data_IF_274264622382
#
_entry.id   IF_274264622382
#
_cell.length_a   1.000
_cell.length_b   1.000
_cell.length_c   1.000
_cell.angle_alpha   90.00
_cell.angle_beta   90.00
_cell.angle_gamma   90.00
#
_symmetry.space_group_name_H-M   'P 1'
#
loop_
_entity.id
_entity.type
_entity.pdbx_description
1 polymer ?
#
# COMPACT_ATOMS: atom_id res chain seq x y z
N UNK A 1 14.90 -8.37 8.01
CA UNK A 1 14.20 -7.40 7.71
C UNK A 1 12.83 -7.21 6.41
N UNK A 2 12.01 -6.58 6.89
CA UNK A 2 10.97 -7.03 5.69
C UNK A 2 10.62 -5.56 5.45
N UNK A 3 9.49 -5.25 4.70
CA UNK A 3 9.07 -4.09 3.95
C UNK A 3 8.22 -3.70 3.22
N UNK A 4 7.47 -2.37 2.95
CA UNK A 4 6.93 -2.41 1.77
C UNK A 4 7.15 -0.52 1.36
N UNK A 5 6.93 -0.59 0.18
CA UNK A 5 6.91 0.69 -0.49
C UNK A 5 6.25 1.49 -1.22
N UNK A 6 5.61 2.64 -0.68
CA UNK A 6 4.43 3.22 -1.36
C UNK A 6 5.06 4.52 -1.99
N UNK A 7 6.13 3.90 -3.34
CA UNK A 7 6.61 4.87 -4.59
C UNK A 7 6.16 4.44 -5.79
N UNK A 8 5.84 5.33 -6.67
CA UNK A 8 4.89 5.94 -7.89
C UNK A 8 6.18 5.53 -8.82
N UNK A 9 6.52 5.01 -9.74
CA UNK A 9 7.13 5.07 -11.08
C UNK A 9 7.10 4.35 -12.08
N UNK A 10 7.53 5.01 -13.33
CA UNK A 10 7.00 4.72 -14.73
C UNK A 10 8.66 4.45 -15.52
N UNK A 11 8.82 3.39 -15.59
CA UNK A 11 9.94 2.95 -16.73
C UNK A 11 9.50 3.14 -18.33
N UNK A 12 9.86 4.28 -18.75
CA UNK A 12 10.17 4.49 -20.01
C UNK A 12 10.46 3.55 -21.04
N UNK A 13 11.79 3.71 -20.23
CA UNK A 13 12.91 2.80 -21.99
C UNK A 13 13.85 2.65 -20.26
N UNK A 14 15.21 2.03 -21.08
CA UNK A 14 16.67 1.44 -20.74
C UNK A 14 17.09 2.77 -19.71
N UNK A 15 17.24 2.69 -18.80
CA UNK A 15 17.77 3.84 -17.23
C UNK A 15 16.91 4.92 -17.50
N UNK A 16 16.00 5.18 -18.04
CA UNK A 16 14.66 6.20 -18.10
C UNK A 16 13.66 5.99 -16.99
N UNK A 17 13.49 6.65 -15.76
CA UNK A 17 12.61 6.08 -14.90
C UNK A 17 12.16 7.35 -14.29
N UNK A 18 10.86 7.74 -14.65
CA UNK A 18 10.23 8.77 -13.89
C UNK A 18 9.68 8.75 -12.59
N UNK A 19 9.66 9.14 -11.53
CA UNK A 19 8.74 9.32 -10.27
C UNK A 19 7.53 10.04 -10.34
N UNK A 20 6.64 9.70 -10.19
CA UNK A 20 5.54 10.39 -9.77
C UNK A 20 4.81 10.59 -8.66
N UNK A 21 4.09 12.08 -8.73
CA UNK A 21 4.12 12.48 -7.58
C UNK A 21 4.97 14.05 -7.10
N UNK A 22 4.75 14.66 -6.07
CA UNK A 22 5.88 15.33 -5.71
C UNK A 22 7.36 14.89 -5.44
N UNK A 23 8.25 15.26 -5.32
CA UNK A 23 9.33 15.01 -4.91
C UNK A 23 9.64 14.68 -3.46
N UNK A 24 10.07 13.22 -3.40
CA UNK A 24 9.96 12.77 -1.54
C UNK A 24 8.89 12.62 -0.83
N UNK A 25 7.36 12.31 -2.02
CA UNK A 25 6.67 11.86 -1.57
C UNK A 25 6.21 10.62 -1.11
N UNK A 26 7.71 10.03 -1.76
CA UNK A 26 6.84 7.88 -1.64
C UNK A 26 7.00 7.90 -0.03
N UNK A 27 6.90 7.07 0.74
CA UNK A 27 6.72 6.63 2.31
C UNK A 27 6.94 4.71 2.01
N UNK A 28 7.51 4.25 3.20
CA UNK A 28 7.77 3.21 2.97
C UNK A 28 7.74 2.46 4.91
N UNK A 29 7.55 1.02 5.53
CA UNK A 29 7.01 0.92 6.36
C UNK A 29 8.10 -0.53 6.37
N UNK A 30 8.59 -0.61 7.51
CA UNK A 30 9.60 -1.78 7.85
C UNK A 30 9.64 -2.73 8.97
N UNK A 31 9.85 -3.95 8.71
CA UNK A 31 9.68 -4.45 10.22
C UNK A 31 10.91 -5.78 10.55
N UNK A 32 11.24 -5.93 11.56
CA UNK A 32 12.28 -7.18 11.84
C UNK A 32 11.37 -8.22 11.41
N UNK A 33 12.14 -9.61 10.71
CA UNK A 33 11.28 -10.72 11.31
C UNK A 33 11.38 -11.17 12.59
N UNK A 34 11.89 -10.68 13.40
CA UNK A 34 11.96 -11.07 15.06
C UNK A 34 10.72 -10.27 15.84
N UNK A 35 10.29 -8.97 14.92
CA UNK A 35 9.65 -8.49 15.65
C UNK A 35 9.63 -7.46 16.59
N UNK A 36 11.53 -7.44 16.82
CA UNK A 36 12.20 -6.89 17.95
C UNK A 36 12.60 -5.97 17.29
N UNK A 37 12.78 -4.44 18.15
CA UNK A 37 13.75 -3.36 17.80
C UNK A 37 15.53 -4.05 17.35
N UNK A 38 16.05 -3.54 16.90
CA UNK A 38 17.56 -3.63 16.36
C UNK A 38 18.19 -2.28 15.94
N UNK A 39 19.72 -2.48 16.41
CA UNK A 39 20.48 -1.24 16.04
C UNK A 39 20.79 -1.28 14.57
N UNK A 40 20.70 -2.60 13.79
CA UNK A 40 20.78 -2.59 12.62
C UNK A 40 19.64 -1.97 11.77
N UNK A 41 18.03 -2.31 12.81
CA UNK A 41 16.87 -1.42 11.95
C UNK A 41 17.39 0.23 12.13
N UNK A 42 17.60 0.49 13.28
CA UNK A 42 17.67 1.51 13.69
C UNK A 42 18.37 2.65 12.70
N UNK A 43 19.67 1.72 12.34
CA UNK A 43 20.44 2.93 10.72
C UNK A 43 20.08 2.31 9.86
N UNK A 44 19.42 1.55 9.50
CA UNK A 44 18.77 1.52 8.38
C UNK A 44 17.60 2.07 7.96
N UNK A 45 16.87 2.94 9.15
CA UNK A 45 15.57 3.81 9.12
C UNK A 45 16.51 5.26 8.85
N UNK A 46 17.89 5.43 9.44
CA UNK A 46 18.20 6.78 9.21
C UNK A 46 18.85 7.29 7.91
N UNK A 47 19.76 6.13 7.16
CA UNK A 47 20.17 5.65 5.96
C UNK A 47 18.76 6.52 5.09
N UNK A 48 17.56 5.82 4.97
CA UNK A 48 16.58 5.86 4.26
C UNK A 48 15.74 7.14 4.31
N UNK A 49 15.57 7.57 5.89
CA UNK A 49 15.24 8.63 5.61
C UNK A 49 16.16 10.14 4.96
N UNK A 50 17.46 9.74 4.94
CA UNK A 50 18.48 10.65 4.45
C UNK A 50 18.26 10.73 3.18
N UNK A 51 17.94 9.29 2.53
CA UNK A 51 17.10 8.93 0.95
C UNK A 51 16.15 9.24 0.60
N UNK A 52 15.13 10.70 1.63
CA UNK A 52 13.79 10.78 1.29
C UNK A 52 12.86 9.55 1.19
N UNK A 53 13.19 8.49 1.57
CA UNK A 53 12.35 7.51 1.36
C UNK A 53 11.08 7.42 2.57
N UNK A 54 10.74 8.12 3.44
CA UNK A 54 10.45 8.49 4.67
C UNK A 54 9.89 6.83 4.82
N UNK A 55 10.77 6.46 5.92
CA UNK A 55 10.72 5.27 6.10
C UNK A 55 10.24 5.35 7.91
N UNK A 56 9.09 4.33 7.96
CA UNK A 56 8.42 4.20 9.29
C UNK A 56 9.02 2.53 9.83
N UNK A 57 8.96 2.70 11.23
CA UNK A 57 8.87 1.06 12.02
C UNK A 57 7.79 0.27 12.67
N UNK A 58 7.48 -0.82 12.25
CA UNK A 58 6.94 -1.91 13.13
C UNK A 58 6.70 -2.84 13.83
N UNK A 59 6.58 -3.21 14.45
CA UNK A 59 6.87 -4.41 15.32
C UNK A 59 5.72 -5.68 15.33
N UNK A 60 5.27 -5.27 13.70
CA UNK A 60 4.59 -6.57 12.99
C UNK A 60 4.88 -6.96 11.48
N UNK A 61 5.48 -7.96 11.43
CA UNK A 61 6.53 -8.43 10.36
C UNK A 61 5.13 -8.96 9.56
N UNK A 62 4.33 -9.61 9.79
CA UNK A 62 3.04 -9.85 8.52
C UNK A 62 2.34 -9.11 8.03
N UNK A 63 2.15 -8.25 9.03
CA UNK A 63 0.91 -7.15 8.43
C UNK A 63 1.98 -5.95 7.92
N UNK A 64 3.01 -5.53 8.22
CA UNK A 64 3.46 -5.08 7.00
C UNK A 64 3.61 -5.45 5.66
N UNK A 65 3.77 -7.06 5.46
CA UNK A 65 4.22 -7.97 4.41
C UNK A 65 2.80 -7.58 3.89
N UNK A 66 1.63 -7.77 4.54
CA UNK A 66 0.50 -8.47 3.79
C UNK A 66 -0.56 -7.34 3.50
N UNK A 67 -0.51 -6.26 4.55
CA UNK A 67 -0.66 -4.74 4.03
C UNK A 67 -0.56 -4.77 2.48
N UNK A 68 0.68 -4.80 1.75
CA UNK A 68 0.63 -4.53 0.27
C UNK A 68 0.23 -5.36 -0.36
N UNK A 69 0.29 -6.94 -0.06
CA UNK A 69 -0.61 -7.97 -0.69
C UNK A 69 -2.23 -7.20 -1.09
N UNK A 70 -3.28 -7.31 0.05
CA UNK A 70 -4.25 -6.93 0.04
C UNK A 70 -4.48 -6.08 -0.40
N UNK A 71 -4.03 -5.05 -0.19
CA UNK A 71 -4.27 -3.64 -1.19
C UNK A 71 -4.32 -3.67 -2.37
N UNK A 72 -2.73 -4.65 -3.03
CA UNK A 72 -3.16 -4.83 -4.92
C UNK A 72 -3.66 -6.20 -4.75
N UNK A 73 -4.32 -7.23 -4.31
CA UNK A 73 -4.91 -7.80 -4.22
C UNK A 73 -6.79 -7.64 -4.62
N UNK A 74 -6.92 -6.27 -3.40
CA UNK A 74 -8.38 -5.84 -4.26
C UNK A 74 -8.56 -5.04 -4.94
N UNK A 75 -7.12 -3.94 -5.40
CA UNK A 75 -7.29 -3.18 -6.46
C UNK A 75 -7.43 -3.47 -7.84
N UNK A 76 -6.39 -4.79 -8.13
CA UNK A 76 -6.30 -5.72 -9.51
C UNK A 76 -7.86 -6.93 -9.61
N UNK A 77 -8.66 -6.96 -8.45
CA UNK A 77 -9.17 -7.64 -8.62
C UNK A 77 -10.28 -7.01 -9.53
N UNK A 78 -10.39 -5.75 -8.55
CA UNK A 78 -11.36 -4.98 -8.99
C UNK A 78 -11.53 -4.54 -10.85
N UNK A 79 -10.27 -3.88 -10.92
CA UNK A 79 -9.96 -3.17 -12.08
C UNK A 79 -10.15 -4.78 -13.03
N UNK A 80 -9.52 -5.70 -12.77
CA UNK A 80 -9.79 -7.08 -13.75
C UNK A 80 -11.28 -7.34 -14.22
N UNK A 81 -12.48 -7.42 -12.97
CA UNK A 81 -13.74 -7.81 -12.30
C UNK A 81 -14.86 -6.32 -13.74
N UNK A 82 -13.88 -5.22 -13.73
CA UNK A 82 -14.68 -4.57 -14.34
C UNK A 82 -14.10 -3.96 -16.09
N UNK A 83 -12.92 -4.86 -16.02
CA UNK A 83 -12.35 -4.55 -17.23
C UNK A 83 -12.12 -3.11 -17.43
N UNK A 84 -11.26 -2.12 -16.52
CA UNK A 84 -11.57 -0.38 -16.66
C UNK A 84 -10.83 0.02 -15.27
N UNK A 85 -10.13 1.04 -15.96
CA UNK A 85 -9.07 1.65 -14.67
C UNK A 85 -9.87 1.91 -13.80
N UNK A 86 -8.71 1.89 -12.54
CA UNK A 86 -9.64 2.44 -11.02
C UNK A 86 -10.18 3.88 -10.80
N UNK A 87 -9.31 4.74 -11.69
CA UNK A 87 -9.91 6.31 -11.53
C UNK A 87 -11.44 6.08 -12.87
N UNK A 88 -11.66 5.58 -13.70
CA UNK A 88 -12.57 5.38 -14.25
C UNK A 88 -13.93 4.97 -13.10
N UNK A 89 -13.47 3.88 -12.75
CA UNK A 89 -14.45 3.28 -11.44
C UNK A 89 -15.37 4.26 -10.49
N UNK A 90 -14.14 4.79 -9.92
CA UNK A 90 -14.65 6.36 -9.17
C UNK A 90 -15.62 6.86 -9.50
N UNK A 91 -15.74 6.90 -10.96
CA UNK A 91 -17.45 7.90 -11.65
C UNK A 91 -18.82 6.70 -11.63
N UNK A 92 -19.07 5.35 -11.22
CA UNK A 92 -19.29 4.39 -10.68
C UNK A 92 -20.25 5.10 -9.47
N UNK A 93 -21.70 5.90 -9.43
CA UNK A 93 -21.95 5.97 -8.02
C UNK A 93 -21.40 4.78 -6.78
N UNK A 94 -21.54 4.73 -5.63
CA UNK A 94 -21.42 4.33 -4.38
C UNK A 94 -20.37 3.07 -4.88
N UNK A 95 -19.22 3.48 -5.58
CA UNK A 95 -18.08 2.44 -6.11
C UNK A 95 -17.14 2.15 -4.62
N UNK A 96 -16.75 3.12 -3.84
CA UNK A 96 -16.24 2.72 -2.50
C UNK A 96 -16.66 2.19 -1.22
N UNK A 97 -18.42 2.10 -1.31
CA UNK A 97 -19.13 1.25 -0.35
C UNK A 97 -19.54 -0.01 -0.91
N UNK A 98 -20.04 -0.10 -2.25
CA UNK A 98 -20.87 -0.97 -2.72
C UNK A 98 -19.95 -2.08 -3.28
N UNK A 99 -18.84 -1.64 -3.52
CA UNK A 99 -17.51 -2.70 -4.24
C UNK A 99 -16.42 -2.63 -3.21
N UNK A 100 -15.64 -1.45 -3.28
CA UNK A 100 -14.58 -1.67 -2.40
C UNK A 100 -14.59 -2.07 -1.10
N UNK A 101 -15.51 -1.35 -0.25
CA UNK A 101 -15.31 -1.60 0.71
C UNK A 101 -15.59 -3.25 1.48
N UNK A 102 -17.01 -3.90 0.77
CA UNK A 102 -16.85 -5.15 0.72
C UNK A 102 -15.42 -6.38 0.44
N UNK A 103 -14.97 -5.88 -0.63
CA UNK A 103 -13.73 -6.64 -0.75
C UNK A 103 -12.67 -6.58 0.68
N UNK A 104 -12.59 -5.51 0.66
CA UNK A 104 -11.72 -4.69 2.03
C UNK A 104 -12.24 -6.01 3.05
N UNK A 105 -13.24 -5.61 3.36
CA UNK A 105 -13.77 -6.79 4.61
C UNK A 105 -13.43 -7.69 4.69
N UNK A 106 -13.94 -8.62 2.98
CA UNK A 106 -13.45 -9.98 3.04
C UNK A 106 -12.01 -10.13 3.01
N UNK A 107 -10.99 -9.64 2.56
CA UNK A 107 -9.62 -9.59 2.98
C UNK A 107 -9.35 -9.61 4.08
N UNK A 108 -9.83 -8.52 5.08
CA UNK A 108 -9.63 -8.64 6.62
C UNK A 108 -10.01 -9.90 7.23
N UNK A 109 -11.37 -10.08 7.39
CA UNK A 109 -11.63 -11.62 7.87
C UNK A 109 -11.03 -12.26 7.58
N UNK A 110 -11.00 -12.71 6.11
CA UNK A 110 -9.42 -13.78 6.10
C UNK A 110 -8.20 -13.78 6.66
N UNK A 111 -7.53 -12.33 7.02
CA UNK A 111 -6.36 -12.02 7.80
C UNK A 111 -6.50 -12.60 9.21
N UNK A 112 -7.48 -11.56 9.63
CA UNK A 112 -7.98 -12.01 11.18
C UNK A 112 -8.10 -13.67 11.51
N UNK A 113 -8.96 -14.31 10.55
CA UNK A 113 -9.47 -15.55 10.74
C UNK A 113 -7.84 -16.48 10.89
N UNK A 114 -6.78 -15.62 10.00
CA UNK A 114 -5.59 -16.59 9.98
C UNK A 114 -4.67 -16.11 11.17
N UNK A 115 -5.45 -15.31 11.99
CA UNK A 115 -4.89 -14.65 13.45
C UNK A 115 -3.98 -13.47 13.10
N UNK A 116 -3.55 -12.48 11.64
CA UNK A 116 -2.42 -11.95 11.37
C UNK A 116 -3.67 -10.29 11.51
N UNK A 117 -3.35 -9.39 12.26
CA UNK A 117 -3.41 -8.06 12.12
C UNK A 117 -3.23 -7.33 11.55
N UNK A 118 -3.63 -6.38 10.48
CA UNK A 118 -3.16 -5.52 9.26
C UNK A 118 -3.04 -4.29 10.09
N UNK A 119 -2.01 -3.91 9.67
CA UNK A 119 -0.97 -1.89 10.17
C UNK A 119 -2.41 -0.94 10.24
N UNK A 120 -3.35 -1.27 8.77
CA UNK A 120 -4.26 -0.21 9.16
C UNK A 120 -5.73 -0.79 9.81
N UNK A 121 -6.50 -0.02 9.46
CA UNK A 121 -8.13 0.17 9.79
C UNK A 121 -8.60 0.25 8.54
N UNK A 122 -9.77 -1.33 8.51
CA UNK A 122 -10.60 -0.93 7.28
C UNK A 122 -10.88 0.46 6.16
N UNK A 123 -11.27 1.34 7.45
CA UNK A 123 -11.60 3.10 6.84
C UNK A 123 -10.14 3.70 6.25
N UNK A 124 -9.29 3.17 6.92
CA UNK A 124 -7.71 4.03 6.21
C UNK A 124 -7.62 3.05 5.17
N UNK A 125 -7.90 1.25 4.31
CA UNK A 125 -7.63 1.11 3.07
C UNK A 125 -8.67 1.41 2.19
N UNK A 126 -9.81 1.86 2.73
CA UNK A 126 -11.02 2.64 1.98
C UNK A 126 -10.06 4.02 1.44
N UNK A 127 -10.02 4.89 2.41
CA UNK A 127 -9.55 5.79 2.18
C UNK A 127 -8.29 5.64 1.28
N UNK A 128 -7.50 4.66 1.00
CA UNK A 128 -6.52 4.52 0.69
C UNK A 128 -6.63 4.20 -0.94
N UNK A 129 -7.64 3.26 -1.33
CA UNK A 129 -8.24 3.29 -2.36
C UNK A 129 -8.40 4.37 -3.21
N UNK A 130 -9.55 5.11 -2.51
CA UNK A 130 -10.02 6.45 -2.71
C UNK A 130 -8.80 7.49 -3.29
N UNK A 131 -8.18 7.95 -2.37
CA UNK A 131 -6.73 8.15 -2.96
C UNK A 131 -6.37 7.77 -4.13
N UNK A 132 -6.34 6.53 -4.13
CA UNK A 132 -5.24 6.23 -5.24
C UNK A 132 -6.13 6.10 -6.73
N UNK A 133 -7.02 6.03 -6.48
CA UNK A 133 -8.40 5.81 -7.59
C UNK A 133 -8.49 7.29 -8.31
N UNK A 134 -8.64 8.78 -7.15
CA UNK A 134 -8.65 10.19 -7.69
C UNK A 134 -6.85 10.44 -7.74
N UNK A 135 -5.73 9.95 -7.02
CA UNK A 135 -5.09 11.28 -7.23
C UNK A 135 -3.79 10.32 -7.39
N UNK A 136 -3.64 9.42 -7.68
CA UNK A 136 -1.89 8.58 -7.85
C UNK A 136 -2.05 8.19 -9.33
N UNK A 137 -3.64 7.45 -9.60
CA UNK A 137 -3.72 6.69 -10.83
C UNK A 137 -4.97 7.58 -11.56
N UNK A 138 -4.79 8.79 -11.76
CA UNK A 138 -5.84 9.66 -12.48
C UNK A 138 -5.93 9.68 -13.70
N UNK A 139 -6.79 9.46 -14.42
CA UNK A 139 -7.36 9.55 -15.72
C UNK A 139 -6.22 10.38 -16.72
#
# INVERSE_FOLDING_TARGET
>A
IGGTAMIATVLNDFGDVDFMGAESAGSSVYANLTEQPSQVMDNLLVDFQAAHLNPSYTENFMGTLLKKVFFNAVENSIATMFQSRMGQLMAYDGFLEGIARPLINEAYDAAEAAGIKLIETRDEMVAQVDYVSNVANPL
#
